data_IF_686895291587
#
_entry.id   IF_686895291587
#
_cell.length_a   1.000
_cell.length_b   1.000
_cell.length_c   1.000
_cell.angle_alpha   90.00
_cell.angle_beta   90.00
_cell.angle_gamma   90.00
#
_symmetry.space_group_name_H-M   'P 1'
#
loop_
_entity.id
_entity.type
_entity.pdbx_description
1 polymer ?
#
# COMPACT_ATOMS: atom_id res chain seq x y z
N UNK A 1 4.93 3.47 -16.47
CA UNK A 1 5.13 4.17 -16.91
C UNK A 1 4.41 5.16 -16.51
N UNK A 2 3.62 5.77 -15.56
CA UNK A 2 2.80 6.39 -15.67
C UNK A 2 2.87 7.18 -16.43
N UNK A 3 3.23 7.67 -16.81
CA UNK A 3 3.20 7.99 -17.45
C UNK A 3 2.86 8.99 -17.82
N UNK A 4 2.67 10.09 -17.91
CA UNK A 4 1.72 11.09 -18.25
C UNK A 4 0.99 11.37 -17.00
N UNK A 5 1.24 10.80 -15.70
CA UNK A 5 0.62 11.42 -14.29
C UNK A 5 1.49 12.23 -14.02
N UNK A 6 0.64 13.56 -13.94
CA UNK A 6 1.58 14.38 -13.39
C UNK A 6 1.15 14.46 -11.62
N UNK A 7 1.98 15.22 -10.61
CA UNK A 7 2.43 14.93 -9.70
C UNK A 7 0.50 14.91 -9.15
N UNK A 8 -0.18 15.50 -9.51
CA UNK A 8 -1.34 15.76 -8.36
C UNK A 8 -2.23 14.49 -8.73
N UNK A 9 -2.27 13.86 -10.31
CA UNK A 9 -2.76 12.52 -10.66
C UNK A 9 -2.13 11.46 -9.85
N UNK A 10 -1.03 11.56 -9.69
CA UNK A 10 0.31 10.40 -8.83
C UNK A 10 -0.23 10.24 -7.24
N UNK A 11 -0.25 11.26 -6.63
CA UNK A 11 -0.86 11.49 -5.26
C UNK A 11 -2.55 11.03 -4.90
N UNK A 12 -3.76 11.46 -5.80
CA UNK A 12 -4.56 11.30 -5.59
C UNK A 12 -4.38 9.48 -5.63
N UNK A 13 -3.89 8.81 -6.92
CA UNK A 13 -3.88 7.25 -6.87
C UNK A 13 -3.11 6.85 -5.80
N UNK A 14 -1.97 8.02 -5.42
CA UNK A 14 -1.80 6.87 -4.11
C UNK A 14 -2.56 6.77 -3.22
N UNK A 15 -3.35 7.85 -2.97
CA UNK A 15 -4.57 8.01 -1.49
C UNK A 15 -5.26 7.08 -1.78
N UNK A 16 -5.65 7.23 -2.55
CA UNK A 16 -7.01 6.55 -3.18
C UNK A 16 -6.40 4.84 -2.82
N UNK A 17 -5.49 4.10 -3.27
CA UNK A 17 -4.92 3.05 -3.08
C UNK A 17 -4.68 2.88 -1.80
N UNK A 18 -4.46 3.87 -0.78
CA UNK A 18 -4.19 4.12 0.73
C UNK A 18 -5.22 3.43 1.30
N UNK A 19 -6.67 4.49 0.67
CA UNK A 19 -7.83 4.01 1.68
C UNK A 19 -8.32 3.30 1.47
N UNK A 20 -8.35 2.62 0.33
CA UNK A 20 -8.86 1.15 0.05
C UNK A 20 -8.33 0.10 0.81
N UNK A 21 -7.06 -0.14 1.39
CA UNK A 21 -5.84 -0.76 1.95
C UNK A 21 -6.64 -1.69 3.17
N UNK A 22 -6.69 -2.48 2.97
CA UNK A 22 -7.47 -3.01 4.73
C UNK A 22 -6.85 -2.56 5.60
N UNK A 23 -6.96 -2.13 6.59
CA UNK A 23 -7.09 -1.96 8.29
C UNK A 23 -6.23 -0.19 8.14
N UNK A 24 -6.57 0.15 7.05
CA UNK A 24 -6.54 1.79 7.05
C UNK A 24 -8.04 2.54 8.06
N UNK A 25 -7.31 3.39 8.08
CA UNK A 25 -9.22 3.97 8.85
C UNK A 25 -9.46 4.79 7.87
N UNK A 26 -8.94 4.81 6.28
CA UNK A 26 -10.22 5.38 5.16
C UNK A 26 -9.75 6.89 5.38
N UNK A 27 -8.78 7.32 5.94
CA UNK A 27 -8.55 8.70 6.50
C UNK A 27 -7.49 9.37 5.54
N UNK A 28 -7.70 10.44 4.90
CA UNK A 28 -6.42 10.83 4.17
C UNK A 28 -5.92 12.23 4.96
N UNK A 29 -4.98 12.49 5.81
CA UNK A 29 -4.53 13.50 6.52
C UNK A 29 -3.41 14.61 5.71
N UNK A 30 -2.85 15.34 5.71
CA UNK A 30 -2.42 16.52 5.18
C UNK A 30 -0.82 15.65 5.26
N UNK A 31 -0.36 15.12 6.16
CA UNK A 31 1.12 14.04 6.24
C UNK A 31 1.18 13.46 5.42
N UNK A 32 -0.17 12.53 4.97
CA UNK A 32 -0.31 11.16 3.72
C UNK A 32 0.21 11.88 2.68
N UNK A 33 -0.49 13.40 2.41
CA UNK A 33 -0.15 14.19 0.89
C UNK A 33 0.81 14.51 0.74
N UNK A 34 1.42 15.33 1.69
CA UNK A 34 3.46 15.42 1.75
C UNK A 34 3.98 14.30 1.66
N UNK A 35 3.83 13.17 1.95
CA UNK A 35 4.89 11.81 1.98
C UNK A 35 4.29 11.34 0.40
N UNK A 36 3.09 11.16 0.04
CA UNK A 36 2.55 10.93 -1.61
C UNK A 36 3.64 11.88 -2.17
N UNK A 37 3.75 13.28 -1.98
CA UNK A 37 4.65 14.23 -3.12
C UNK A 37 5.79 13.86 -3.09
N UNK A 38 6.48 13.67 -1.93
CA UNK A 38 7.93 13.12 -1.72
C UNK A 38 8.16 12.22 -2.55
N UNK A 39 7.15 10.83 -2.73
CA UNK A 39 7.16 9.33 -2.86
C UNK A 39 7.26 9.91 -4.75
N UNK A 40 6.71 10.89 -5.45
CA UNK A 40 6.78 10.88 -6.17
C UNK A 40 7.97 11.83 -6.68
N UNK A 41 8.33 12.80 -5.91
CA UNK A 41 9.58 13.54 -6.17
C UNK A 41 10.89 11.82 -6.19
N UNK A 42 10.84 11.19 -5.70
CA UNK A 42 11.76 10.13 -5.16
C UNK A 42 11.55 9.29 -6.54
N UNK A 43 10.61 8.83 -7.65
CA UNK A 43 10.60 8.62 -8.48
C UNK A 43 9.88 7.25 -8.19
N UNK A 44 9.26 6.95 -7.28
CA UNK A 44 9.09 5.60 -6.91
C UNK A 44 7.60 5.30 -7.63
N UNK A 45 7.29 4.60 -8.76
CA UNK A 45 6.03 3.70 -9.34
C UNK A 45 4.63 3.73 -8.27
N UNK A 46 3.74 4.28 -9.25
CA UNK A 46 2.33 3.96 -8.10
C UNK A 46 2.71 2.68 -8.00
N UNK A 47 2.69 2.00 -9.42
CA UNK A 47 3.17 -0.25 -9.04
C UNK A 47 3.66 -0.24 -7.95
N UNK A 48 4.24 0.13 -7.91
CA UNK A 48 5.54 -0.14 -6.28
C UNK A 48 4.98 0.38 -4.91
N UNK A 49 4.09 1.33 -4.77
CA UNK A 49 3.25 1.77 -3.90
C UNK A 49 2.34 1.35 -3.34
N UNK A 50 1.47 0.68 -4.63
CA UNK A 50 0.17 -0.76 -4.54
C UNK A 50 0.42 -1.94 -4.47
N UNK A 51 1.55 -2.43 -4.79
CA UNK A 51 2.50 -3.40 -4.69
C UNK A 51 2.73 -3.87 -2.89
N UNK A 52 3.07 -2.37 -2.13
CA UNK A 52 3.86 -2.26 -1.10
C UNK A 52 2.11 -2.71 -0.23
N UNK A 53 0.91 -2.07 -0.31
CA UNK A 53 -0.14 -1.92 0.26
C UNK A 53 -0.34 -3.44 0.30
N UNK A 54 -0.54 -4.45 -1.00
CA UNK A 54 -0.78 -5.76 -0.94
C UNK A 54 -0.48 -6.41 0.04
N UNK A 55 1.36 -6.42 -0.26
CA UNK A 55 1.76 -6.88 0.44
C UNK A 55 1.93 -7.01 2.31
N UNK A 56 1.60 -5.61 2.69
CA UNK A 56 1.74 -5.55 3.80
C UNK A 56 0.04 -5.96 4.74
N UNK A 57 -1.01 -5.62 3.49
CA UNK A 57 -2.36 -5.82 4.10
C UNK A 57 -2.10 -7.32 3.93
N UNK A 58 -1.53 -8.60 3.24
CA UNK A 58 -1.73 -9.73 3.31
C UNK A 58 -1.21 -10.18 4.82
N UNK A 59 0.44 -9.50 5.14
CA UNK A 59 0.82 -9.95 6.21
C UNK A 59 0.22 -9.65 7.35
N UNK A 60 -0.47 -8.60 7.13
CA UNK A 60 -1.92 -8.32 8.65
C UNK A 60 -2.44 -9.12 8.60
N UNK A 61 -2.91 -10.51 7.12
CA UNK A 61 -4.05 -11.09 7.54
C UNK A 61 -3.25 -12.71 8.19
N UNK A 62 -2.43 -13.02 7.83
CA UNK A 62 -1.50 -13.88 7.94
C UNK A 62 -1.06 -14.19 9.03
N UNK A 63 -1.32 -14.20 10.51
CA UNK A 63 -0.88 -13.99 11.83
C UNK A 63 -1.08 -15.37 12.46
N UNK A 64 -1.03 -15.41 13.50
CA UNK A 64 -1.21 -16.97 14.31
C UNK A 64 -2.39 -15.92 15.15
N UNK A 65 -2.92 -17.46 14.99
CA UNK A 65 -4.05 -17.35 15.96
C UNK A 65 -4.16 -16.59 17.45
N UNK A 66 -3.32 -16.72 17.89
CA UNK A 66 -3.21 -16.51 19.09
C UNK A 66 -2.21 -14.93 19.04
N UNK A 67 -1.79 -14.53 18.39
CA UNK A 67 -1.58 -12.71 18.16
C UNK A 67 -2.09 -11.48 18.46
N UNK A 68 -1.43 -10.88 19.12
CA UNK A 68 -2.48 -9.80 19.74
C UNK A 68 -3.19 -8.83 18.71
N UNK A 69 -4.12 -8.52 18.80
CA UNK A 69 -5.09 -7.69 17.71
C UNK A 69 -3.87 -6.79 17.28
N UNK A 70 -4.12 -6.21 16.02
CA UNK A 70 -3.63 -5.04 15.56
C UNK A 70 -4.40 -3.91 15.30
N UNK A 71 -3.52 -2.57 15.92
CA UNK A 71 -4.41 -1.14 15.49
C UNK A 71 -4.61 -0.79 14.14
N UNK A 72 -5.64 -0.44 14.11
CA UNK A 72 -5.81 0.40 12.49
C UNK A 72 -4.39 1.58 11.98
N UNK A 73 -4.44 1.10 10.99
CA UNK A 73 -3.44 1.81 10.35
C UNK A 73 -4.02 3.28 9.94
N UNK A 74 -3.19 4.08 10.26
CA UNK A 74 -3.69 5.43 10.70
C UNK A 74 -2.69 6.38 9.97
N UNK A 75 -1.62 6.74 8.91
CA UNK A 75 -0.80 7.45 8.41
C UNK A 75 -0.24 6.31 7.23
N UNK A 76 -0.28 7.01 5.54
CA UNK A 76 0.43 6.36 4.81
C UNK A 76 2.57 6.19 5.17
N UNK A 77 2.67 6.44 6.09
CA UNK A 77 3.98 6.38 6.74
C UNK A 77 4.13 5.22 7.23
N UNK A 78 2.72 4.35 8.01
CA UNK A 78 3.07 2.97 8.21
C UNK A 78 3.87 2.39 6.88
N UNK A 79 3.83 2.31 5.65
CA UNK A 79 4.00 1.54 4.52
C UNK A 79 5.39 1.95 3.91
N UNK A 80 5.83 3.16 4.61
CA UNK A 80 7.17 3.39 4.05
C UNK A 80 8.13 2.03 4.37
N UNK A 81 8.16 1.22 5.24
CA UNK A 81 9.02 -0.13 5.25
C UNK A 81 9.14 -0.65 4.53
N UNK A 82 7.94 -1.35 3.89
CA UNK A 82 7.17 -1.82 3.24
C UNK A 82 7.58 -1.47 1.36
N UNK A 83 7.64 -0.51 1.25
CA UNK A 83 7.42 0.19 -0.11
C UNK A 83 9.15 0.26 -0.16
N UNK A 84 9.99 0.38 0.78
CA UNK A 84 11.63 0.38 0.97
C UNK A 84 11.82 -0.99 0.05
N UNK A 85 11.24 -2.24 1.22
CA UNK A 85 11.25 -3.72 0.77
C UNK A 85 11.17 -3.82 -0.54
N UNK A 86 10.06 -3.38 -1.08
CA UNK A 86 9.62 -3.78 -2.47
C UNK A 86 10.46 -3.51 -3.40
N UNK A 87 11.44 -2.00 -3.13
CA UNK A 87 12.09 -1.20 -4.01
C UNK A 87 13.20 -2.58 -3.82
N UNK A 88 13.71 -3.09 -3.15
CA UNK A 88 14.71 -3.40 -2.92
C UNK A 88 14.90 -5.24 -3.11
N UNK A 89 13.50 -5.99 -3.21
CA UNK A 89 13.42 -7.02 -3.33
C UNK A 89 13.44 -7.83 -4.63
N UNK A 90 12.98 -6.80 -5.44
CA UNK A 90 12.09 -6.71 -6.75
C UNK A 90 11.40 -8.10 -6.95
N UNK A 91 10.82 -8.06 -6.32
CA UNK A 91 9.92 -9.47 -6.49
C UNK A 91 8.83 -9.29 -7.53
N UNK A 92 8.67 -10.62 -8.30
CA UNK A 92 7.62 -10.58 -9.67
C UNK A 92 6.31 -10.02 -9.76
N UNK A 93 5.64 -9.61 -10.45
CA UNK A 93 5.03 -8.86 -10.99
C UNK A 93 3.81 -10.08 -10.75
N UNK A 94 3.79 -11.46 -10.92
CA UNK A 94 3.04 -12.37 -10.90
C UNK A 94 2.72 -12.76 -9.41
N UNK A 95 4.19 -12.79 -8.43
CA UNK A 95 3.82 -13.20 -7.05
C UNK A 95 3.03 -11.98 -6.52
N UNK A 96 2.45 -10.87 -6.87
CA UNK A 96 1.92 -9.76 -6.38
C UNK A 96 0.66 -10.43 -6.73
N UNK A 97 -0.10 -10.58 -7.99
CA UNK A 97 -1.16 -10.74 -8.59
C UNK A 97 -1.39 -12.18 -8.44
N UNK A 98 -0.34 -12.59 -7.40
CA UNK A 98 -1.02 -14.25 -6.17
C UNK A 98 -1.52 -13.38 -5.23
N UNK A 99 -0.71 -12.77 -4.16
CA UNK A 99 -0.90 -12.02 -3.36
C UNK A 99 -2.67 -11.35 -3.39
N UNK A 100 -2.81 -10.22 -3.91
CA UNK A 100 -4.08 -9.54 -4.53
C UNK A 100 -5.19 -10.82 -4.33
N UNK A 101 -4.75 -11.82 -5.44
CA UNK A 101 -5.75 -12.91 -5.29
C UNK A 101 -6.19 -13.53 -3.60
N UNK A 102 -5.45 -13.97 -3.40
CA UNK A 102 -4.99 -14.13 -1.70
C UNK A 102 -6.25 -13.57 -0.82
N UNK A 103 -5.57 -11.95 -1.41
CA UNK A 103 -6.44 -11.01 -0.17
C UNK A 103 -7.60 -10.55 -0.08
N UNK A 104 -8.11 -11.19 -1.86
CA UNK A 104 -9.56 -10.58 -1.94
C UNK A 104 -10.44 -11.89 -1.29
N UNK A 105 -9.77 -12.69 -1.45
CA UNK A 105 -10.38 -14.01 -0.83
C UNK A 105 -10.96 -14.32 0.65
N UNK A 106 -9.06 -14.00 1.45
CA UNK A 106 -9.53 -13.99 2.78
C UNK A 106 -10.21 -12.26 3.70
N UNK A 107 -10.60 -11.35 2.78
CA UNK A 107 -11.08 -10.42 3.72
C UNK A 107 -12.82 -10.33 3.47
N UNK A 108 -13.12 -10.28 4.42
CA UNK A 108 -14.59 -10.49 3.77
C UNK A 108 -15.56 -8.93 3.05
N UNK A 109 -16.19 -9.07 2.11
CA UNK A 109 -17.19 -8.61 1.26
C UNK A 109 -18.00 -7.40 2.51
N UNK A 110 -17.76 -6.24 1.90
CA UNK A 110 -18.35 -5.54 2.24
C UNK A 110 -20.36 -5.15 2.26
#
# INVERSE_FOLDING_TARGET
MDDGCGQEEYIRRVLDAYRKTPGTMGTVRRPDRVLAAQLYQRGVSVSVIENAFVLAATRRLVRPENAPPLGTIRSLAYFLPVIEEVLELRVSPDYFQYLRYKLQRAVPTR
#
